data_IF_762868065144
#
_entry.id   IF_762868065144
#
_cell.length_a   1.000
_cell.length_b   1.000
_cell.length_c   1.000
_cell.angle_alpha   90.00
_cell.angle_beta   90.00
_cell.angle_gamma   90.00
#
_symmetry.space_group_name_H-M   'P 1'
#
loop_
_entity.id
_entity.type
_entity.pdbx_description
1 polymer ?
#
# COMPACT_ATOMS: atom_id res chain seq x y z
N UNK A 1 23.33 -12.81 -8.01
CA UNK A 1 23.23 -13.38 -6.51
C UNK A 1 21.88 -12.10 -5.98
N UNK A 2 22.37 -10.69 -5.97
CA UNK A 2 21.63 -9.59 -5.52
C UNK A 2 20.92 -9.35 -5.77
N UNK A 3 20.24 -9.68 -7.44
CA UNK A 3 18.96 -9.47 -8.03
C UNK A 3 17.98 -10.38 -7.64
N UNK A 4 18.39 -11.87 -7.18
CA UNK A 4 17.38 -12.84 -7.10
C UNK A 4 16.86 -12.47 -5.75
N UNK A 5 17.93 -12.60 -4.51
CA UNK A 5 18.18 -11.56 -3.30
C UNK A 5 16.95 -10.45 -3.40
N UNK A 6 17.04 -9.71 -3.83
CA UNK A 6 16.04 -8.81 -4.06
C UNK A 6 14.69 -8.89 -4.68
N UNK A 7 14.66 -9.47 -5.68
CA UNK A 7 13.16 -10.54 -6.00
C UNK A 7 12.68 -11.28 -4.51
N UNK A 8 13.59 -11.78 -3.80
CA UNK A 8 12.86 -12.72 -3.02
C UNK A 8 11.99 -12.06 -1.93
N UNK A 9 12.96 -10.41 -1.57
CA UNK A 9 12.91 -9.82 -0.37
C UNK A 9 11.45 -9.15 -0.89
N UNK A 10 11.61 -8.76 -1.78
CA UNK A 10 9.97 -8.03 -2.70
C UNK A 10 8.74 -9.02 -2.63
N UNK A 11 9.19 -10.33 -2.98
CA UNK A 11 8.18 -11.25 -2.97
C UNK A 11 7.61 -11.78 -1.43
N UNK A 12 8.70 -11.43 -0.35
CA UNK A 12 8.07 -11.79 1.00
C UNK A 12 7.07 -10.75 1.48
N UNK A 13 8.08 -9.50 1.02
CA UNK A 13 6.84 -8.59 1.01
C UNK A 13 5.51 -8.48 0.76
N UNK A 14 5.21 -8.68 -0.64
CA UNK A 14 3.74 -8.65 -1.39
C UNK A 14 3.26 -10.14 -0.44
N UNK A 15 3.65 -11.24 -0.15
CA UNK A 15 3.11 -12.32 0.37
C UNK A 15 2.22 -12.30 1.86
N UNK A 16 2.55 -11.12 2.17
CA UNK A 16 2.49 -10.79 3.82
C UNK A 16 1.08 -9.93 3.83
N UNK A 17 0.59 -9.28 2.50
CA UNK A 17 -0.71 -8.86 2.19
C UNK A 17 -1.22 -9.71 1.81
N UNK A 18 -0.66 -11.20 1.27
CA UNK A 18 -1.82 -12.51 1.25
C UNK A 18 -1.93 -12.96 2.92
N UNK A 19 -0.86 -13.07 3.91
CA UNK A 19 -1.08 -13.20 5.09
C UNK A 19 -2.56 -12.68 5.65
N UNK A 20 -2.55 -11.32 5.43
CA UNK A 20 -3.64 -10.50 6.12
C UNK A 20 -4.84 -11.27 5.56
N UNK A 21 -4.99 -11.24 4.35
CA UNK A 21 -6.29 -11.64 3.66
C UNK A 21 -6.31 -13.36 4.22
N UNK A 22 -5.33 -14.10 4.91
CA UNK A 22 -6.06 -15.00 5.44
C UNK A 22 -6.74 -15.22 6.96
N UNK A 23 -6.56 -13.98 7.50
CA UNK A 23 -7.82 -13.81 8.49
C UNK A 23 -9.22 -13.65 8.28
N UNK A 24 -9.20 -13.33 7.08
CA UNK A 24 -10.67 -14.26 7.08
C UNK A 24 -11.39 -15.02 7.31
N UNK A 25 -10.14 -15.89 6.95
CA UNK A 25 -10.79 -18.09 7.10
C UNK A 25 -10.35 -18.11 8.41
N UNK A 26 -9.88 -17.66 9.42
CA UNK A 26 -10.06 -17.89 10.54
C UNK A 26 -10.81 -17.15 11.29
N UNK A 27 -11.44 -15.86 10.85
CA UNK A 27 -12.45 -15.18 11.95
C UNK A 27 -13.40 -15.13 11.12
N UNK A 28 -14.44 -15.69 11.62
CA UNK A 28 -16.12 -15.88 10.90
C UNK A 28 -16.21 -14.41 10.42
N UNK A 29 -16.03 -13.76 11.68
CA UNK A 29 -16.45 -11.60 11.73
C UNK A 29 -15.56 -11.25 12.52
N UNK A 30 -14.33 -10.34 11.76
CA UNK A 30 -13.44 -9.86 12.34
C UNK A 30 -14.29 -8.71 12.60
N UNK A 31 -13.70 -8.25 14.04
CA UNK A 31 -14.32 -7.35 15.05
C UNK A 31 -14.33 -5.67 14.21
N UNK A 32 -14.97 -4.66 14.58
CA UNK A 32 -14.72 -3.34 14.53
C UNK A 32 -12.97 -2.84 14.65
N UNK A 33 -12.98 -3.10 15.98
CA UNK A 33 -12.18 -3.06 17.06
C UNK A 33 -10.33 -3.52 16.42
N UNK A 34 -10.56 -4.55 15.42
CA UNK A 34 -9.51 -4.98 15.09
C UNK A 34 -8.77 -4.69 13.55
N UNK A 35 -10.20 -3.83 13.07
CA UNK A 35 -10.33 -3.45 12.00
C UNK A 35 -9.80 -2.24 12.02
N UNK A 36 -10.01 -1.02 13.25
CA UNK A 36 -9.68 0.35 13.46
C UNK A 36 -8.33 0.05 13.95
N UNK A 37 -7.85 -1.29 14.46
CA UNK A 37 -6.24 -0.92 15.17
C UNK A 37 -5.48 -1.34 13.79
N UNK A 38 -5.84 -1.86 12.97
CA UNK A 38 -4.79 -2.71 11.90
C UNK A 38 -4.99 -1.62 10.97
N UNK A 39 -5.89 -0.54 10.66
CA UNK A 39 -5.95 0.88 9.63
C UNK A 39 -4.94 1.53 10.29
N UNK A 40 -5.05 1.78 11.85
CA UNK A 40 -4.39 2.73 12.52
C UNK A 40 -2.79 1.99 12.14
N UNK A 41 -2.40 1.25 12.69
CA UNK A 41 -0.88 0.82 12.62
C UNK A 41 -0.57 0.45 11.35
N UNK A 42 -1.21 0.34 10.18
CA UNK A 42 -0.92 0.38 8.98
C UNK A 42 -0.41 1.89 8.72
N UNK A 43 -1.33 2.74 8.95
CA UNK A 43 -0.64 4.18 8.34
C UNK A 43 0.33 4.68 9.35
N UNK A 44 0.27 4.06 10.64
CA UNK A 44 1.59 4.57 11.74
C UNK A 44 2.85 4.13 10.80
N UNK A 45 2.95 2.68 10.72
CA UNK A 45 4.51 2.50 9.96
C UNK A 45 4.62 3.11 9.06
N UNK A 46 3.71 3.38 7.75
CA UNK A 46 3.71 4.19 6.96
C UNK A 46 4.64 5.73 7.23
N UNK A 47 3.93 6.41 7.84
CA UNK A 47 3.87 7.39 8.25
C UNK A 47 5.57 8.26 8.38
N UNK A 48 6.05 6.45 10.00
CA UNK A 48 7.09 6.44 10.22
C UNK A 48 8.10 6.22 9.50
N UNK A 49 8.34 5.74 8.80
CA UNK A 49 9.01 4.91 7.52
C UNK A 49 9.23 5.93 6.62
N UNK A 50 8.28 6.22 6.34
CA UNK A 50 8.57 7.62 5.14
C UNK A 50 9.40 9.13 5.63
N UNK A 51 8.75 9.28 6.86
CA UNK A 51 9.45 10.80 7.90
C UNK A 51 10.42 10.49 8.24
N UNK A 52 10.84 9.53 8.95
CA UNK A 52 11.84 9.03 10.16
C UNK A 52 13.17 8.27 9.34
N UNK A 53 12.82 7.31 8.24
CA UNK A 53 14.00 6.87 7.32
C UNK A 53 14.16 7.43 5.98
N UNK A 54 13.17 7.43 5.10
CA UNK A 54 13.26 7.39 3.53
C UNK A 54 13.88 9.21 3.19
N UNK A 55 12.76 9.92 3.68
CA UNK A 55 13.10 11.53 3.52
C UNK A 55 14.21 11.85 4.31
N UNK A 56 14.56 11.56 5.21
CA UNK A 56 16.16 11.68 5.84
C UNK A 56 17.46 11.39 5.07
N UNK A 57 17.06 10.14 5.05
CA UNK A 57 17.95 9.54 4.08
C UNK A 57 18.27 9.76 2.44
N UNK A 58 17.47 10.31 1.70
CA UNK A 58 17.52 11.14 0.58
C UNK A 58 18.08 12.38 0.92
N UNK A 59 17.55 13.35 1.43
CA UNK A 59 18.57 14.67 2.00
C UNK A 59 19.68 14.12 2.16
N UNK A 60 20.55 13.50 2.85
CA UNK A 60 21.37 12.96 3.23
C UNK A 60 22.12 12.63 1.90
N UNK A 61 21.95 11.81 1.10
CA UNK A 61 22.43 11.21 -0.06
C UNK A 61 22.34 12.44 -0.92
N UNK A 62 21.12 13.67 -1.13
CA UNK A 62 22.05 14.42 -2.15
C UNK A 62 22.55 15.58 -1.18
N UNK A 63 23.07 16.02 -0.43
CA UNK A 63 23.59 16.50 0.48
C UNK A 63 25.04 16.50 0.05
N UNK A 64 25.74 15.40 -0.30
CA UNK A 64 26.93 14.97 -1.02
C UNK A 64 27.39 15.85 -1.70
N UNK A 65 25.86 15.64 -2.87
CA UNK A 65 26.21 16.29 -4.31
C UNK A 65 25.95 17.73 -4.22
N UNK A 66 25.07 18.72 -3.55
CA UNK A 66 24.48 19.71 -3.40
C UNK A 66 24.20 20.69 -2.49
N UNK A 67 24.83 20.31 -1.48
CA UNK A 67 24.68 20.87 0.04
C UNK A 67 23.52 20.43 0.84
N UNK A 68 23.21 21.16 1.76
CA UNK A 68 22.04 20.23 2.57
C UNK A 68 20.76 21.27 2.09
N UNK A 69 20.82 22.49 2.26
CA UNK A 69 19.79 22.95 2.10
C UNK A 69 18.97 22.80 0.31
N UNK A 70 19.55 22.72 -0.64
CA UNK A 70 19.06 22.07 -1.70
C UNK A 70 19.02 21.05 -1.98
N UNK A 71 19.67 20.37 -1.27
CA UNK A 71 18.47 18.80 -0.85
C UNK A 71 17.46 18.31 0.01
N UNK A 72 17.68 19.24 0.72
CA UNK A 72 16.41 19.39 1.28
C UNK A 72 14.94 19.55 0.65
N UNK A 73 15.30 20.80 -0.01
CA UNK A 73 14.43 21.26 -0.86
C UNK A 73 14.10 20.53 -2.11
N UNK A 74 15.08 19.56 -2.93
CA UNK A 74 14.93 18.24 -3.81
C UNK A 74 14.32 16.96 -3.34
N UNK A 75 14.38 17.05 -2.33
CA UNK A 75 13.94 15.70 -1.04
C UNK A 75 12.23 16.13 -0.73
N UNK A 76 11.82 17.64 -0.62
CA UNK A 76 10.47 17.67 -0.13
C UNK A 76 9.68 18.02 -1.54
N UNK A 77 10.34 18.55 -2.68
CA UNK A 77 9.57 19.11 -4.04
C UNK A 77 9.11 17.55 -4.77
N UNK A 78 10.23 16.67 -4.43
CA UNK A 78 10.05 14.85 -5.12
C UNK A 78 8.81 14.52 -4.52
N UNK A 79 8.70 14.49 -2.96
CA UNK A 79 7.82 14.04 -2.17
C UNK A 79 6.51 14.65 -2.30
N UNK A 80 6.12 15.80 -2.52
CA UNK A 80 4.83 16.62 -2.42
C UNK A 80 4.75 16.30 -4.05
N UNK A 81 5.30 16.10 -5.16
CA UNK A 81 5.14 15.66 -6.11
C UNK A 81 4.82 13.84 -5.94
N UNK A 82 5.06 13.34 -5.34
CA UNK A 82 4.40 12.11 -5.00
C UNK A 82 2.86 12.00 -4.37
N UNK A 83 3.06 12.74 -3.53
CA UNK A 83 1.34 12.93 -3.05
C UNK A 83 0.59 13.69 -4.00
N UNK A 84 1.41 14.48 -4.82
CA UNK A 84 0.03 14.62 -6.18
C UNK A 84 -0.10 13.81 -7.21
N UNK A 85 0.89 13.01 -7.31
CA UNK A 85 0.85 11.89 -7.98
C UNK A 85 -0.24 10.87 -7.12
N UNK A 86 -0.36 10.84 -5.84
CA UNK A 86 -1.09 9.69 -5.25
C UNK A 86 -2.68 10.44 -5.56
N UNK A 87 -2.67 11.54 -5.34
CA UNK A 87 -4.02 12.02 -5.08
C UNK A 87 -4.63 12.57 -6.92
N UNK A 88 -4.07 12.12 -7.55
CA UNK A 88 -4.26 12.33 -8.94
C UNK A 88 -4.77 10.60 -9.42
N UNK A 89 -3.49 9.16 -9.14
CA UNK A 89 -4.56 8.50 -8.79
C UNK A 89 -5.68 7.48 -8.50
N UNK A 90 -5.78 8.87 -7.11
CA UNK A 90 -7.19 8.64 -6.62
C UNK A 90 -8.04 9.04 -7.28
N UNK A 91 -8.12 10.16 -7.88
CA UNK A 91 -9.32 11.02 -8.80
C UNK A 91 -9.70 10.05 -10.38
N UNK A 92 -8.30 9.38 -10.41
CA UNK A 92 -8.79 8.40 -11.67
C UNK A 92 -9.51 6.92 -11.29
N UNK A 93 -9.57 6.45 -9.97
CA UNK A 93 -10.07 5.60 -8.88
C UNK A 93 -12.12 6.19 -9.27
N UNK A 94 -12.91 5.68 -9.66
CA UNK A 94 -14.67 5.98 -9.55
C UNK A 94 -14.41 6.13 -7.91
N UNK A 95 -15.76 7.65 -7.59
CA UNK A 95 -16.10 7.44 -6.22
C UNK A 95 -17.00 6.70 -5.97
N UNK A 96 -17.34 5.99 -4.35
CA UNK A 96 -17.77 4.98 -3.82
C UNK A 96 -19.21 5.06 -4.11
N UNK A 97 -19.79 6.77 -4.08
CA UNK A 97 -20.86 7.37 -3.74
C UNK A 97 -21.54 7.50 -5.34
N UNK A 98 -21.21 7.55 -6.29
CA UNK A 98 -20.71 7.66 -8.08
C UNK A 98 -21.62 6.08 -8.15
N UNK A 99 -20.67 5.52 -7.74
CA UNK A 99 -21.10 4.00 -8.23
C UNK A 99 -22.02 3.56 -7.25
N UNK A 100 -22.53 3.63 -6.22
CA UNK A 100 -23.75 3.28 -5.46
C UNK A 100 -24.84 3.73 -6.29
N UNK A 101 -24.53 4.96 -7.08
CA UNK A 101 -25.78 5.37 -7.73
C UNK A 101 -26.60 4.80 -8.74
N UNK A 102 -25.69 3.76 -9.18
CA UNK A 102 -26.41 3.84 -10.60
C UNK A 102 -27.65 2.44 -10.35
N UNK A 103 -29.05 2.37 -10.41
CA UNK A 103 -29.17 1.18 -10.19
C UNK A 103 -29.35 0.50 -11.51
N UNK A 104 -28.77 -1.18 -10.50
CA UNK A 104 -28.31 -2.11 -11.31
C UNK A 104 -29.39 -2.85 -10.87
N UNK A 105 -30.46 -2.84 -12.08
CA UNK A 105 -32.20 -3.70 -11.67
C UNK A 105 -31.66 -5.01 -12.68
N UNK A 106 -31.20 -5.56 -11.51
CA UNK A 106 -31.58 -7.38 -11.76
C UNK A 106 -30.79 -8.24 -10.45
N UNK A 107 -31.66 -8.44 -9.92
CA UNK A 107 -31.41 -9.11 -8.32
C UNK A 107 -32.56 -10.48 -8.87
N UNK A 108 -31.39 -11.34 -9.35
CA UNK A 108 -31.82 -12.40 -9.51
C UNK A 108 -32.31 -13.53 -8.36
N UNK A 109 -33.40 -13.71 -8.25
CA UNK A 109 -34.10 -14.78 -6.94
C UNK A 109 -33.62 -15.94 -6.70
N UNK A 110 -32.52 -16.11 -5.96
CA UNK A 110 -32.07 -17.73 -5.33
C UNK A 110 -30.98 -18.10 -5.11
N UNK A 111 -29.48 -16.74 -5.20
CA UNK A 111 -28.24 -16.86 -4.70
C UNK A 111 -28.13 -16.41 -3.88
N UNK A 112 -27.46 -16.29 -2.37
CA UNK A 112 -26.77 -15.70 -1.25
C UNK A 112 -26.45 -14.08 -2.18
N UNK A 113 -27.40 -13.19 -2.03
CA UNK A 113 -27.41 -12.21 -3.09
C UNK A 113 -25.78 -11.47 -2.88
N UNK A 114 -25.01 -11.30 -3.79
CA UNK A 114 -24.03 -10.50 -3.77
C UNK A 114 -24.44 -9.07 -3.73
N UNK A 115 -23.86 -8.33 -2.54
CA UNK A 115 -24.57 -6.93 -2.69
C UNK A 115 -23.47 -6.05 -3.73
N UNK A 116 -24.78 -5.55 -4.81
CA UNK A 116 -23.27 -4.90 -6.08
C UNK A 116 -22.44 -3.65 -5.51
N UNK A 117 -23.13 -3.30 -5.00
CA UNK A 117 -22.74 -1.67 -4.37
C UNK A 117 -21.68 -1.56 -2.92
N UNK A 118 -21.90 -3.04 -2.28
CA UNK A 118 -20.75 -3.51 -1.32
C UNK A 118 -19.42 -3.89 -2.29
N UNK A 119 -19.81 -4.99 -3.30
CA UNK A 119 -18.79 -5.64 -4.02
C UNK A 119 -17.63 -4.45 -4.86
N UNK A 120 -18.76 -3.47 -5.50
CA UNK A 120 -18.20 -2.50 -5.82
C UNK A 120 -17.18 -1.62 -5.16
N UNK A 121 -17.39 -1.16 -3.91
CA UNK A 121 -16.60 -0.30 -2.87
C UNK A 121 -15.66 -0.97 -2.49
N UNK A 122 -15.31 -2.22 -2.26
CA UNK A 122 -14.40 -3.70 -1.86
C UNK A 122 -13.58 -3.60 -3.03
N UNK A 123 -13.79 -3.35 -4.51
CA UNK A 123 -12.78 -3.64 -5.71
C UNK A 123 -12.51 -2.11 -5.74
N UNK A 124 -13.33 -1.33 -5.57
CA UNK A 124 -12.08 0.74 -5.48
C UNK A 124 -11.36 0.49 -4.72
N UNK A 125 -10.94 -0.02 -3.11
CA UNK A 125 -10.60 0.17 -2.39
C UNK A 125 -9.32 -0.99 -2.70
N UNK A 126 -9.53 -2.47 -3.22
CA UNK A 126 -8.49 -2.81 -3.90
C UNK A 126 -7.57 -2.83 -4.90
N UNK A 127 -8.15 -1.91 -6.00
CA UNK A 127 -7.67 -1.27 -6.59
C UNK A 127 -6.82 -0.44 -6.36
N UNK A 128 -6.99 1.04 -5.46
CA UNK A 128 -6.34 1.49 -4.36
C UNK A 128 -4.90 0.90 -3.86
N UNK A 129 -5.40 0.17 -3.42
CA UNK A 129 -4.14 -0.95 -2.57
C UNK A 129 -3.39 -1.41 -3.57
N UNK A 130 -3.20 -2.13 -5.06
CA UNK A 130 -3.00 -2.64 -5.75
C UNK A 130 -1.81 -1.52 -6.51
N UNK A 131 -2.74 -0.56 -6.67
CA UNK A 131 -1.74 0.77 -7.46
C UNK A 131 -0.53 1.11 -6.51
N UNK A 132 -1.55 0.97 -5.18
CA UNK A 132 0.17 1.40 -3.83
C UNK A 132 1.17 0.58 -4.27
N UNK A 133 0.70 -0.58 -3.93
CA UNK A 133 1.89 -1.92 -3.83
C UNK A 133 2.79 -2.11 -5.07
N UNK A 134 2.39 -1.48 -5.69
CA UNK A 134 3.28 -1.35 -7.10
C UNK A 134 4.71 -0.43 -6.96
N UNK A 135 4.06 1.03 -6.11
CA UNK A 135 5.73 1.64 -5.81
C UNK A 135 6.18 1.34 -4.62
N UNK A 136 5.72 0.01 -3.37
CA UNK A 136 6.25 -0.10 -2.21
C UNK A 136 7.46 -1.65 -3.10
N UNK A 137 7.09 -2.31 -4.19
CA UNK A 137 7.65 -3.55 -4.71
C UNK A 137 8.84 -2.77 -5.49
N UNK A 138 8.64 -1.80 -6.20
CA UNK A 138 10.07 -0.70 -7.12
C UNK A 138 10.95 -0.50 -5.52
N UNK A 139 10.50 0.31 -4.58
CA UNK A 139 11.54 0.31 -3.54
C UNK A 139 11.83 -0.15 -3.08
N UNK A 140 11.65 -1.83 -2.52
CA UNK A 140 11.81 -2.94 -1.93
C UNK A 140 13.02 -3.63 -2.77
N UNK A 141 12.80 -3.51 -3.99
CA UNK A 141 13.47 -4.15 -5.42
C UNK A 141 15.00 -3.37 -5.52
N UNK A 142 14.97 -1.84 -5.47
CA UNK A 142 16.12 -0.98 -5.48
C UNK A 142 16.61 -0.93 -4.45
N UNK A 143 16.14 -0.75 -3.38
CA UNK A 143 16.62 -0.22 -2.24
C UNK A 143 17.31 -2.07 -1.98
N UNK A 144 17.39 -2.91 -2.15
CA UNK A 144 17.89 -4.73 -1.77
C UNK A 144 18.80 -4.71 -2.47
N UNK A 145 18.42 -3.99 -4.06
CA UNK A 145 19.89 -4.44 -4.65
C UNK A 145 20.71 -3.25 -4.56
N UNK A 146 20.60 -1.75 -3.90
CA UNK A 146 21.73 -1.38 -3.78
C UNK A 146 22.31 -1.24 -2.49
N UNK A 147 21.60 -1.94 -1.31
CA UNK A 147 22.32 -2.36 -0.30
C UNK A 147 21.05 -3.50 0.68
N UNK A 148 21.82 -4.58 0.77
CA UNK A 148 21.27 -5.70 0.80
C UNK A 148 20.00 -5.22 2.34
N UNK A 149 21.54 -5.05 3.47
CA UNK A 149 20.97 -4.63 4.87
C UNK A 149 19.77 -3.71 4.84
N UNK A 150 19.59 -2.36 4.34
CA UNK A 150 18.31 -1.42 3.94
C UNK A 150 17.31 -1.93 3.80
N UNK A 151 17.64 -3.08 2.59
CA UNK A 151 16.26 -3.77 1.89
C UNK A 151 15.66 -4.59 3.01
N UNK A 152 16.52 -5.08 3.82
CA UNK A 152 15.97 -6.40 4.48
C UNK A 152 15.22 -5.50 5.52
N UNK A 153 15.27 -4.42 6.24
CA UNK A 153 15.03 -3.78 7.17
C UNK A 153 13.62 -3.04 6.84
N UNK A 154 13.69 -2.33 5.49
CA UNK A 154 12.43 -1.75 4.55
C UNK A 154 11.81 -3.06 4.22
N UNK A 155 12.15 -4.23 3.22
CA UNK A 155 10.82 -5.17 4.02
C UNK A 155 10.44 -5.47 4.53
N UNK A 156 11.07 -5.70 6.15
CA UNK A 156 9.93 -6.13 7.41
C UNK A 156 9.35 -4.81 7.85
N UNK A 157 9.57 -3.57 7.72
CA UNK A 157 8.27 -2.32 8.22
C UNK A 157 7.39 -2.76 7.01
N UNK A 158 7.90 -3.02 5.10
CA UNK A 158 6.70 -3.23 4.20
C UNK A 158 6.05 -4.57 4.77
N UNK A 159 6.27 -5.32 5.30
CA UNK A 159 5.60 -7.12 5.28
C UNK A 159 5.05 -6.45 6.57
N UNK A 160 5.14 -5.78 7.40
CA UNK A 160 4.45 -5.52 9.19
C UNK A 160 2.57 -4.70 8.33
N UNK A 161 2.93 -3.17 7.79
CA UNK A 161 1.90 -2.69 7.08
C UNK A 161 1.08 -3.10 6.32
N UNK A 162 1.53 -4.39 5.44
CA UNK A 162 0.89 -5.13 4.23
C UNK A 162 -0.34 -5.96 5.04
N UNK A 163 0.34 -6.64 6.00
CA UNK A 163 -0.72 -7.21 6.82
C UNK A 163 -1.92 -6.63 7.49
N UNK A 164 -1.85 -5.68 7.63
CA UNK A 164 -3.06 -4.82 8.20
C UNK A 164 -3.59 -4.76 6.89
N UNK A 165 -2.61 -4.19 5.86
CA UNK A 165 -3.36 -3.96 4.14
C UNK A 165 -4.50 -5.32 3.57
N UNK A 166 -3.91 -6.62 3.96
CA UNK A 166 -4.20 -7.85 3.35
C UNK A 166 -6.02 -7.88 4.03
N UNK A 167 -5.99 -7.10 5.44
CA UNK A 167 -6.90 -7.18 6.23
C UNK A 167 -8.06 -6.76 5.46
N UNK A 168 -7.17 -5.16 5.24
CA UNK A 168 -8.49 -3.89 4.37
C UNK A 168 -9.05 -4.17 3.39
N UNK A 169 -8.37 -5.23 2.60
CA UNK A 169 -8.83 -5.85 1.30
C UNK A 169 -9.97 -6.97 1.54
N UNK A 170 -9.49 -7.70 2.16
CA UNK A 170 -9.88 -9.28 2.44
C UNK A 170 -11.33 -9.23 2.91
N UNK A 171 -11.65 -8.36 3.91
CA UNK A 171 -12.89 -8.39 4.74
C UNK A 171 -13.46 -7.66 4.12
N UNK A 172 -13.73 -6.32 3.50
CA UNK A 172 -14.64 -5.93 2.32
C UNK A 172 -15.42 -7.09 1.28
N UNK A 173 -14.61 -7.34 0.66
CA UNK A 173 -14.56 -8.29 -0.33
C UNK A 173 -15.61 -10.01 -0.03
N UNK A 174 -15.25 -10.16 1.64
CA UNK A 174 -15.58 -11.35 2.40
C UNK A 174 -17.00 -10.83 2.20
N UNK A 175 -17.10 -9.55 3.10
CA UNK A 175 -18.90 -9.26 3.27
C UNK A 175 -19.39 -9.01 1.91
N UNK A 176 -19.33 -8.53 0.63
CA UNK A 176 -19.45 -7.86 -0.41
C UNK A 176 -20.00 -9.32 -0.97
N UNK A 177 -19.13 -10.71 -0.95
CA UNK A 177 -19.42 -12.00 -1.76
C UNK A 177 -19.79 -13.11 -0.91
N UNK A 178 -19.90 -12.79 0.58
CA UNK A 178 -20.03 -14.24 1.14
C UNK A 178 -19.10 -14.99 1.18
N UNK A 179 -18.13 -15.20 0.73
CA UNK A 179 -16.79 -15.81 0.09
C UNK A 179 -15.49 -15.62 0.76
N UNK A 180 -14.98 -16.17 1.69
CA UNK A 180 -13.86 -15.57 2.70
C UNK A 180 -12.63 -16.07 1.71
N UNK A 181 -12.76 -17.27 0.48
CA UNK A 181 -11.79 -17.77 -0.26
C UNK A 181 -11.32 -16.36 -1.51
N UNK A 182 -12.61 -15.50 -1.93
CA UNK A 182 -12.29 -15.00 -2.20
C UNK A 182 -11.76 -13.38 -1.69
N UNK A 183 -12.24 -13.62 -0.94
CA UNK A 183 -11.33 -12.52 0.37
C UNK A 183 -10.32 -12.15 0.42
N UNK A 184 -9.35 -13.52 0.51
CA UNK A 184 -7.91 -14.07 0.34
C UNK A 184 -7.48 -14.40 -0.37
N UNK A 185 -8.55 -14.39 -1.20
CA UNK A 185 -7.83 -14.42 -3.11
C UNK A 185 -6.97 -12.94 -3.13
N UNK A 186 -8.10 -11.98 -3.10
CA UNK A 186 -8.31 -10.60 -3.50
C UNK A 186 -6.67 -10.18 -2.65
N UNK A 187 -6.86 -10.24 -1.44
CA UNK A 187 -5.63 -10.06 -0.48
C UNK A 187 -3.93 -10.44 -1.14
N UNK A 188 -4.19 -11.86 -1.45
CA UNK A 188 -2.95 -12.10 -2.21
C UNK A 188 -2.40 -11.69 -3.28
N UNK A 189 -3.71 -11.82 -4.47
CA UNK A 189 -3.23 -11.04 -5.90
C UNK A 189 -2.85 -9.72 -5.27
N UNK A 190 -3.58 -8.44 -4.81
CA UNK A 190 -2.92 -7.31 -4.98
C UNK A 190 -1.71 -7.41 -4.32
N UNK A 191 -1.18 -8.17 -3.32
CA UNK A 191 0.17 -8.54 -3.01
C UNK A 191 1.57 -8.64 -3.98
N UNK A 192 0.80 -9.45 -5.18
CA UNK A 192 1.61 -9.39 -6.17
C UNK A 192 1.91 -8.64 -6.33
N UNK A 193 1.32 -7.46 -6.36
CA UNK A 193 1.14 -6.16 -7.20
C UNK A 193 2.83 -5.83 -7.23
N UNK A 194 3.09 -6.55 -6.01
CA UNK A 194 4.92 -5.77 -5.31
C UNK A 194 5.81 -6.01 -6.19
N UNK A 195 6.17 -7.78 -5.96
CA UNK A 195 7.01 -8.53 -7.42
C UNK A 195 6.77 -7.76 -8.76
N UNK A 196 5.20 -7.37 -9.05
CA UNK A 196 5.04 -7.52 -10.57
C UNK A 196 5.54 -6.35 -10.80
N UNK A 197 5.42 -4.95 -9.94
CA UNK A 197 5.99 -3.71 -10.14
C UNK A 197 7.32 -3.57 -10.37
N UNK A 198 8.17 -4.30 -9.13
CA UNK A 198 9.55 -4.73 -9.14
C UNK A 198 10.16 -5.08 -10.41
N UNK A 199 9.43 -5.77 -10.93
CA UNK A 199 9.71 -6.61 -12.18
C UNK A 199 9.72 -5.71 -13.33
N UNK A 200 8.38 -5.11 -13.44
CA UNK A 200 8.04 -3.76 -14.67
C UNK A 200 8.94 -3.28 -14.56
N UNK A 201 9.48 -2.39 -13.65
CA UNK A 201 10.38 -1.00 -12.91
C UNK A 201 11.62 -1.77 -13.21
N UNK A 202 11.82 -2.63 -13.31
CA UNK A 202 13.46 -3.04 -13.72
C UNK A 202 14.28 -3.36 -14.86
N UNK A 203 12.66 -3.91 -15.94
CA UNK A 203 12.70 -4.08 -17.19
C UNK A 203 12.73 -2.67 -18.15
N UNK A 204 12.20 -1.38 -17.76
CA UNK A 204 11.56 -0.48 -17.97
C UNK A 204 12.90 0.57 -17.15
N UNK A 205 13.17 0.41 -16.35
CA UNK A 205 14.11 1.50 -15.59
C UNK A 205 15.91 1.12 -15.40
N UNK A 206 15.89 -0.31 -15.91
CA UNK A 206 17.68 -0.58 -15.44
C UNK A 206 18.67 0.09 -16.12
N UNK A 207 18.55 1.38 -16.97
CA UNK A 207 19.13 1.63 -18.29
C UNK A 207 19.46 2.82 -17.37
N UNK A 208 18.37 3.44 -16.77
CA UNK A 208 18.60 4.73 -15.79
C UNK A 208 18.85 4.64 -15.07
N UNK A 209 19.47 3.56 -14.11
CA UNK A 209 19.51 3.25 -12.24
C UNK A 209 20.96 3.90 -12.24
N UNK A 210 20.84 5.09 -11.34
CA UNK A 210 21.61 5.60 -11.28
C UNK A 210 21.15 6.21 -9.38
N UNK A 211 22.62 6.47 -8.43
CA UNK A 211 22.31 6.86 -7.08
C UNK A 211 21.22 7.91 -7.08
N UNK A 212 21.43 8.71 -7.45
CA UNK A 212 20.47 10.37 -7.70
C UNK A 212 19.41 9.74 -7.97
N UNK A 213 18.72 8.74 -9.22
CA UNK A 213 17.39 8.34 -9.91
C UNK A 213 17.09 7.95 -8.60
N UNK A 214 17.80 6.69 -7.94
CA UNK A 214 16.90 5.89 -6.95
C UNK A 214 16.41 6.63 -5.99
N UNK A 215 17.66 7.82 -5.40
CA UNK A 215 16.95 8.58 -4.34
C UNK A 215 15.95 9.91 -4.46
N UNK A 216 15.46 9.76 -5.71
CA UNK A 216 14.35 10.75 -6.34
C UNK A 216 13.05 10.23 -6.37
N UNK A 217 12.96 8.52 -6.70
CA UNK A 217 12.05 7.64 -6.29
C UNK A 217 11.74 7.43 -5.10
N UNK A 218 12.67 7.44 -4.58
CA UNK A 218 12.63 6.69 -2.66
C UNK A 218 11.62 8.10 -2.21
N UNK A 219 12.07 9.67 -2.15
CA UNK A 219 11.28 10.68 -2.20
C UNK A 219 10.09 10.47 -2.37
N UNK A 220 10.02 10.45 -3.48
CA UNK A 220 8.87 10.25 -4.32
C UNK A 220 7.67 9.12 -4.10
N UNK A 221 8.29 8.52 -3.70
CA UNK A 221 7.41 7.31 -2.76
C UNK A 221 6.85 7.47 -1.85
N UNK A 222 8.05 8.39 -0.87
CA UNK A 222 7.27 8.46 0.47
C UNK A 222 6.37 9.36 0.73
N UNK A 223 5.99 9.97 -0.35
CA UNK A 223 5.29 11.12 -0.49
C UNK A 223 4.04 10.52 -1.02
N UNK A 224 4.09 9.31 -2.03
CA UNK A 224 2.15 8.92 -1.76
C UNK A 224 2.16 8.29 -0.78
N UNK A 225 3.37 7.26 0.23
CA UNK A 225 2.37 6.85 1.11
C UNK A 225 2.57 7.58 2.31
N UNK A 226 3.02 8.95 2.48
CA UNK A 226 2.21 9.76 3.30
C UNK A 226 0.68 9.97 2.82
N UNK A 227 0.52 10.40 1.44
CA UNK A 227 -0.99 10.89 1.29
C UNK A 227 -1.45 9.66 1.25
N UNK A 228 -1.80 8.37 1.15
CA UNK A 228 -2.19 7.04 1.37
C UNK A 228 -2.51 7.31 2.62
N UNK A 229 -1.37 7.38 3.58
CA UNK A 229 -1.89 6.97 5.07
C UNK A 229 -2.56 7.90 5.83
N UNK A 230 -2.34 9.57 5.27
CA UNK A 230 -3.21 10.58 5.81
C UNK A 230 -4.72 10.37 5.34
N UNK A 231 -5.22 10.08 4.06
CA UNK A 231 -6.30 9.98 2.92
C UNK A 231 -7.13 9.21 2.91
N UNK A 232 -6.42 7.72 3.01
CA UNK A 232 -7.20 6.74 2.90
C UNK A 232 -7.14 6.12 4.21
N UNK A 233 -6.03 5.33 4.65
CA UNK A 233 -5.76 4.14 6.02
C UNK A 233 -6.30 4.88 7.43
N UNK A 234 -5.84 6.06 7.84
CA UNK A 234 -6.40 6.83 8.65
C UNK A 234 -7.86 7.00 8.94
N UNK A 235 -8.44 8.04 7.82
CA UNK A 235 -9.73 8.29 7.76
C UNK A 235 -10.62 6.60 8.18
N UNK A 236 -9.97 5.28 7.58
CA UNK A 236 -10.40 4.29 7.49
C UNK A 236 -10.87 3.70 8.61
N UNK A 237 -9.63 3.85 9.21
CA UNK A 237 -9.42 3.47 11.16
C UNK A 237 -10.91 4.09 11.88
N UNK A 238 -10.80 5.30 11.50
CA UNK A 238 -11.79 6.01 11.74
C UNK A 238 -13.37 5.81 11.79
N UNK A 239 -13.49 5.38 10.74
CA UNK A 239 -14.88 5.41 9.78
C UNK A 239 -15.54 3.75 10.59
N UNK A 240 -14.58 2.68 11.87
CA UNK A 240 -15.42 2.01 12.16
C UNK A 240 -15.52 2.13 13.85
N UNK A 241 -15.81 3.79 13.90
CA UNK A 241 -16.33 4.18 15.19
C UNK A 241 -15.57 3.90 16.31
N UNK A 242 -14.38 3.01 16.60
CA UNK A 242 -13.38 2.99 17.33
C UNK A 242 -12.34 3.76 17.72
N UNK A 243 -12.28 5.19 17.40
CA UNK A 243 -11.47 6.06 17.49
C UNK A 243 -10.04 5.88 18.42
N UNK A 244 -10.48 5.51 20.01
CA UNK A 244 -9.33 4.64 20.42
C UNK A 244 -8.30 3.49 20.32
N UNK A 245 -8.63 2.67 19.32
CA UNK A 245 -8.14 1.60 18.92
C UNK A 245 -7.66 2.13 17.06
N UNK A 246 -7.87 2.67 16.61
CA UNK A 246 -7.15 3.86 15.71
C UNK A 246 -5.98 4.43 16.03
N UNK A 247 -6.35 5.05 16.76
CA UNK A 247 -5.24 5.68 17.47
C UNK A 247 -4.46 4.78 18.43
N UNK A 248 -4.63 4.13 19.23
CA UNK A 248 -3.46 2.89 19.77
C UNK A 248 -3.24 2.34 18.53
N UNK A 249 -3.37 2.08 17.23
CA UNK A 249 -2.72 1.60 16.02
C UNK A 249 -1.56 2.51 15.79
N UNK A 250 -2.02 4.06 15.94
CA UNK A 250 -0.73 4.97 15.56
C UNK A 250 0.38 5.13 16.14
#
# INVERSE_FOLDING_TARGET
MFMLFALTLTTLAGLSTGLGGLVVLLFKRPRARMMAFSMGFAGGVMLTVSLSDMLPHTVETYSDTMGRFPAALASASLCVMGMLIALLLERCIPDEKELAARPDGHAARGTPAINPGALRSAMVTTAAIVLHNLPEGILTLFTSYASPTLGATLTLAIALHNIPEGIAISVPVYYATNSRVRGALYALLSGLAEPAGALLAFFLLRSFISPLFLNGLIATIAGIMIYVSISELIPEGFSYGRRGYTVGGL
#
